data_IF_782523971345
#
_entry.id   IF_782523971345
#
_cell.length_a   1.000
_cell.length_b   1.000
_cell.length_c   1.000
_cell.angle_alpha   90.00
_cell.angle_beta   90.00
_cell.angle_gamma   90.00
#
_symmetry.space_group_name_H-M   'P 1'
#
loop_
_entity.id
_entity.type
_entity.pdbx_description
1 polymer ?
#
# COMPACT_ATOMS: atom_id res chain seq x y z
N UNK A 1 5.20 -19.61 -1.35
CA UNK A 1 4.63 -18.82 -2.65
C UNK A 1 5.31 -18.27 -3.35
N UNK A 2 5.33 -18.64 -4.92
CA UNK A 2 6.40 -18.35 -5.55
C UNK A 2 5.94 -16.52 -5.84
N UNK A 3 6.63 -15.80 -5.55
CA UNK A 3 6.79 -14.22 -5.62
C UNK A 3 6.63 -13.78 -7.29
N UNK A 4 6.46 -13.42 -8.84
CA UNK A 4 6.69 -13.32 -9.66
C UNK A 4 7.38 -12.32 -9.72
N UNK A 5 8.83 -12.03 -10.74
CA UNK A 5 9.36 -10.82 -11.01
C UNK A 5 8.41 -9.54 -11.27
N UNK A 6 8.44 -8.41 -11.37
CA UNK A 6 7.55 -7.08 -11.97
C UNK A 6 6.50 -7.46 -11.69
N UNK A 7 5.72 -7.59 -10.57
CA UNK A 7 4.43 -7.12 -10.61
C UNK A 7 3.88 -6.43 -9.38
N UNK A 8 4.59 -4.86 -9.60
CA UNK A 8 4.18 -4.07 -8.18
C UNK A 8 2.58 -4.18 -7.92
N UNK A 9 1.40 -4.23 -9.18
CA UNK A 9 0.30 -4.33 -8.83
C UNK A 9 0.05 -5.83 -7.83
N UNK A 10 0.81 -6.51 -7.50
CA UNK A 10 0.25 -7.74 -7.05
C UNK A 10 0.99 -7.74 -5.55
N UNK A 11 1.38 -6.61 -4.90
CA UNK A 11 1.44 -6.38 -3.79
C UNK A 11 1.23 -5.48 -3.16
N UNK A 12 -0.01 -5.84 -1.83
CA UNK A 12 -0.86 -4.58 -1.82
C UNK A 12 -0.30 -3.93 -0.59
N UNK A 13 0.98 -3.66 -0.19
CA UNK A 13 1.85 -3.13 0.72
C UNK A 13 1.80 -1.91 0.09
N UNK A 14 2.06 -1.90 -1.16
CA UNK A 14 2.06 -0.31 -1.61
C UNK A 14 0.57 0.63 -1.67
N UNK A 15 -0.28 -0.34 -1.69
CA UNK A 15 -1.36 0.61 -1.11
C UNK A 15 -1.75 1.02 0.69
N UNK A 16 -1.00 -0.30 1.22
CA UNK A 16 -0.79 0.69 2.73
C UNK A 16 0.13 1.94 2.53
N UNK A 17 1.26 1.93 2.07
CA UNK A 17 1.79 2.67 1.71
C UNK A 17 1.74 4.46 0.99
N UNK A 18 0.74 3.83 -0.25
CA UNK A 18 0.11 5.02 -0.38
C UNK A 18 -0.87 5.67 0.42
N UNK A 19 -1.79 5.10 1.26
CA UNK A 19 -2.19 5.19 2.40
C UNK A 19 -1.82 6.09 3.50
N UNK A 20 -0.74 5.62 4.15
CA UNK A 20 0.25 6.35 4.86
C UNK A 20 0.78 7.37 4.49
N UNK A 21 1.07 7.35 3.33
CA UNK A 21 2.27 8.72 2.74
C UNK A 21 0.98 10.29 2.74
N UNK A 22 -0.22 9.48 2.23
CA UNK A 22 -0.91 10.56 2.22
C UNK A 22 -1.86 11.03 3.70
N UNK A 23 -1.94 10.50 4.69
CA UNK A 23 -1.89 10.44 6.15
C UNK A 23 -1.02 11.84 6.62
N UNK A 24 0.24 11.01 6.32
CA UNK A 24 1.43 11.67 6.68
C UNK A 24 1.72 13.27 6.15
N UNK A 25 1.75 13.00 5.31
CA UNK A 25 1.70 14.76 4.08
C UNK A 25 0.20 15.63 3.90
N UNK A 26 -0.84 14.92 4.98
CA UNK A 26 -2.15 15.62 4.69
C UNK A 26 -1.87 16.69 5.04
N UNK A 27 -2.81 17.98 4.41
CA UNK A 27 -3.00 19.35 4.22
C UNK A 27 -1.40 20.16 3.69
N UNK A 28 -0.69 19.35 3.24
CA UNK A 28 0.82 19.96 3.13
C UNK A 28 1.79 20.03 4.03
N UNK A 29 1.71 19.19 5.08
CA UNK A 29 2.45 18.86 6.68
C UNK A 29 3.99 18.44 5.62
N UNK A 30 4.45 19.38 6.73
CA UNK A 30 6.23 19.21 6.37
C UNK A 30 7.55 19.27 7.63
N UNK A 31 8.08 18.61 7.68
CA UNK A 31 8.86 18.32 8.72
C UNK A 31 10.12 18.56 8.83
N UNK A 32 10.77 19.00 10.01
CA UNK A 32 11.86 19.89 10.26
C UNK A 32 12.75 18.82 10.43
N UNK A 33 12.78 17.31 10.78
CA UNK A 33 13.91 17.14 11.54
C UNK A 33 13.08 15.28 11.34
N UNK A 34 14.38 14.09 11.43
CA UNK A 34 14.40 12.59 10.99
C UNK A 34 12.94 12.17 11.93
N UNK A 35 13.54 12.96 13.18
CA UNK A 35 12.49 12.33 14.52
C UNK A 35 11.23 12.50 14.36
N UNK A 36 10.91 13.90 14.19
CA UNK A 36 9.46 14.40 13.69
C UNK A 36 8.82 13.32 12.72
N UNK A 37 9.34 13.22 11.60
CA UNK A 37 9.10 12.00 10.71
C UNK A 37 8.50 10.59 10.83
N UNK A 38 9.45 10.12 11.58
CA UNK A 38 9.60 9.25 12.41
C UNK A 38 8.30 9.10 12.79
N UNK A 39 8.39 9.63 14.07
CA UNK A 39 7.35 9.71 15.33
C UNK A 39 5.81 10.02 14.63
N UNK A 40 5.38 10.56 12.91
CA UNK A 40 4.86 10.39 12.63
C UNK A 40 4.68 9.35 11.55
N UNK A 41 5.53 8.92 10.64
CA UNK A 41 4.83 7.48 10.67
C UNK A 41 4.64 6.78 11.29
N UNK A 42 4.83 6.35 12.69
CA UNK A 42 4.29 5.24 13.76
C UNK A 42 3.12 5.56 13.47
N UNK A 43 2.52 7.47 13.85
CA UNK A 43 1.42 7.85 14.03
C UNK A 43 0.27 7.17 12.85
N UNK A 44 0.73 7.53 11.79
CA UNK A 44 0.14 6.81 10.47
C UNK A 44 -0.12 5.62 10.36
N UNK A 45 1.40 4.55 10.65
CA UNK A 45 0.94 3.60 10.90
C UNK A 45 -0.19 2.85 11.69
N UNK A 46 -0.48 3.32 12.85
CA UNK A 46 -1.44 3.24 13.74
C UNK A 46 -2.74 3.73 13.76
N UNK A 47 -3.07 4.59 13.03
CA UNK A 47 -4.42 5.20 11.94
C UNK A 47 -4.85 4.00 11.02
N UNK A 48 -3.97 2.96 10.06
CA UNK A 48 -4.34 2.03 9.27
C UNK A 48 -5.10 1.50 10.28
N UNK A 49 -6.31 1.10 9.77
CA UNK A 49 -7.51 0.10 10.32
C UNK A 49 -7.19 -1.05 9.69
N UNK A 50 -7.76 -1.73 10.80
CA UNK A 50 -6.78 -3.53 10.60
C UNK A 50 -8.40 -3.87 9.43
N UNK A 51 -9.40 -3.21 9.60
CA UNK A 51 -10.52 -3.33 7.92
C UNK A 51 -9.56 -3.53 7.13
N UNK A 52 -9.17 -2.06 6.90
CA UNK A 52 -8.83 -1.77 5.39
C UNK A 52 -7.42 -2.89 5.18
N UNK A 53 -6.53 -3.34 5.82
CA UNK A 53 -6.09 -4.28 5.98
C UNK A 53 -6.31 -5.71 5.29
N UNK A 54 -7.71 -6.02 6.11
CA UNK A 54 -8.20 -7.13 5.75
C UNK A 54 -8.95 -6.94 4.13
N UNK A 55 -9.26 -5.95 3.46
CA UNK A 55 -10.34 -5.86 2.34
C UNK A 55 -8.95 -5.53 1.46
N UNK A 56 -7.52 -5.10 1.29
CA UNK A 56 -6.56 -5.62 0.73
C UNK A 56 -6.54 -7.21 0.69
N UNK A 57 -6.23 -7.40 2.09
CA UNK A 57 -5.87 -9.18 1.46
C UNK A 57 -7.21 -9.82 0.80
N UNK A 58 -8.23 -9.57 1.06
CA UNK A 58 -9.67 -10.16 0.42
C UNK A 58 -9.76 -9.72 -0.83
N UNK A 59 -8.94 -8.70 -1.30
CA UNK A 59 -8.65 -8.22 -2.77
C UNK A 59 -7.49 -9.34 -3.72
N UNK A 60 -6.69 -9.66 -3.04
CA UNK A 60 -5.71 -10.57 -3.67
C UNK A 60 -6.09 -11.40 -4.64
N UNK A 61 -7.23 -12.10 -4.36
CA UNK A 61 -7.48 -13.36 -5.45
C UNK A 61 -8.04 -12.93 -6.64
N UNK A 62 -8.71 -11.31 -6.60
CA UNK A 62 -8.73 -10.62 -8.12
C UNK A 62 -7.79 -10.01 -8.25
N UNK A 63 -6.65 -9.13 -7.82
CA UNK A 63 -5.53 -9.03 -8.28
C UNK A 63 -4.86 -10.62 -9.04
N UNK A 64 -4.61 -11.10 -8.32
CA UNK A 64 -4.12 -12.61 -9.53
C UNK A 64 -4.73 -12.84 -10.49
N UNK A 65 -6.27 -12.60 -10.57
CA UNK A 65 -6.95 -13.23 -11.83
C UNK A 65 -6.86 -12.12 -13.22
N UNK A 66 -6.94 -10.62 -13.13
CA UNK A 66 -6.37 -9.32 -13.39
C UNK A 66 -5.17 -9.50 -14.47
N UNK A 67 -3.78 -10.05 -13.31
CA UNK A 67 -2.89 -10.32 -13.63
C UNK A 67 -2.57 -11.84 -14.65
N UNK A 68 -3.21 -12.95 -14.30
CA UNK A 68 -3.63 -13.73 -15.16
C UNK A 68 -4.19 -13.24 -16.87
N UNK A 69 -5.31 -12.81 -16.43
CA UNK A 69 -5.91 -12.48 -17.55
C UNK A 69 -5.00 -11.10 -18.86
N UNK A 70 -4.39 -10.57 -18.07
CA UNK A 70 -3.15 -9.61 -18.87
C UNK A 70 -2.26 -10.27 -19.17
N UNK A 71 -1.90 -11.79 -19.23
CA UNK A 71 -0.85 -12.58 -19.44
C UNK A 71 0.43 -11.56 -18.82
N UNK A 72 0.33 -10.87 -17.92
CA UNK A 72 1.41 -10.56 -16.92
C UNK A 72 1.80 -9.06 -17.51
N UNK A 73 0.82 -8.60 -18.35
CA UNK A 73 0.84 -7.45 -17.97
C UNK A 73 0.23 -6.34 -17.01
N UNK A 74 0.66 -4.82 -17.00
CA UNK A 74 0.27 -3.85 -15.80
C UNK A 74 -1.53 -4.25 -15.85
N UNK A 75 -1.73 -3.97 -14.43
CA UNK A 75 -3.54 -4.32 -14.29
C UNK A 75 -3.84 -2.78 -13.55
N UNK A 76 -5.26 -2.70 -13.38
CA UNK A 76 -5.65 -1.31 -12.72
C UNK A 76 -5.29 -1.29 -11.48
N UNK A 77 -4.56 -2.07 -10.31
CA UNK A 77 -4.51 -2.15 -9.30
C UNK A 77 -3.35 -1.96 -8.38
#
# INVERSE_FOLDING_TARGET
MVWPARLPDYNPIENVWSAMASRLYAHGRQYDNVDQLEAAIFTAWDSVEQEYLLKLLKSMPRRCFAVIKGKGALTQY
#
